data_IF_079182463962
#
_entry.id   IF_079182463962
#
_cell.length_a   1.000
_cell.length_b   1.000
_cell.length_c   1.000
_cell.angle_alpha   90.00
_cell.angle_beta   90.00
_cell.angle_gamma   90.00
#
_symmetry.space_group_name_H-M   'P 1'
#
loop_
_entity.id
_entity.type
_entity.pdbx_description
1 polymer ?
#
# COMPACT_ATOMS: atom_id res chain seq x y z
N UNK A 1 -14.62 -27.27 -9.98
CA UNK A 1 -14.84 -27.33 -8.59
C UNK A 1 -13.60 -27.58 -7.63
N UNK A 2 -12.84 -28.78 -7.66
CA UNK A 2 -11.75 -29.46 -7.50
C UNK A 2 -10.39 -28.54 -6.74
N UNK A 3 -10.02 -27.34 -8.15
CA UNK A 3 -8.78 -26.70 -7.47
C UNK A 3 -9.67 -25.24 -6.35
N UNK A 4 -11.00 -25.16 -6.84
CA UNK A 4 -11.39 -24.22 -5.53
C UNK A 4 -11.24 -24.90 -3.97
N UNK A 5 -11.62 -26.05 -3.88
CA UNK A 5 -11.70 -26.84 -2.71
C UNK A 5 -10.28 -27.34 -2.23
N UNK A 6 -9.34 -28.00 -3.36
CA UNK A 6 -7.82 -27.82 -3.08
C UNK A 6 -7.35 -26.55 -2.34
N UNK A 7 -8.00 -25.65 -3.21
CA UNK A 7 -7.30 -24.39 -2.13
C UNK A 7 -7.53 -23.98 -0.66
N UNK A 8 -9.33 -24.40 -0.27
CA UNK A 8 -9.94 -24.32 0.51
C UNK A 8 -8.67 -24.93 1.43
N UNK A 9 -8.89 -26.32 1.03
CA UNK A 9 -7.76 -27.24 2.24
C UNK A 9 -6.39 -27.15 2.38
N UNK A 10 -5.93 -26.11 1.56
CA UNK A 10 -4.29 -25.80 1.38
C UNK A 10 -4.34 -24.42 2.65
N UNK A 11 -5.49 -23.41 2.93
CA UNK A 11 -5.93 -23.02 3.44
C UNK A 11 -6.15 -23.27 4.86
N UNK A 12 -7.14 -24.22 4.85
CA UNK A 12 -8.11 -24.53 6.45
C UNK A 12 -7.39 -25.79 6.55
N UNK A 13 -6.01 -26.48 5.98
CA UNK A 13 -5.32 -28.12 6.53
C UNK A 13 -6.43 -28.94 6.64
N UNK A 14 -6.19 -30.11 7.58
CA UNK A 14 -7.28 -30.81 7.55
C UNK A 14 -8.76 -30.75 8.24
N UNK A 15 -9.59 -29.77 8.11
CA UNK A 15 -10.51 -29.16 8.03
C UNK A 15 -11.58 -30.30 7.37
N UNK A 16 -12.28 -30.79 7.50
CA UNK A 16 -13.18 -31.25 6.90
C UNK A 16 -14.37 -30.24 5.99
N UNK A 17 -14.70 -30.15 5.20
CA UNK A 17 -14.87 -29.79 3.82
C UNK A 17 -16.14 -28.94 4.60
N UNK A 18 -17.39 -29.75 5.09
CA UNK A 18 -18.58 -28.91 5.74
C UNK A 18 -18.41 -27.99 6.72
N UNK A 19 -16.78 -27.92 7.33
CA UNK A 19 -16.65 -27.06 8.42
C UNK A 19 -15.97 -25.63 7.76
N UNK A 20 -15.05 -26.33 6.64
CA UNK A 20 -14.54 -25.18 5.77
C UNK A 20 -16.17 -24.41 5.33
N UNK A 21 -16.74 -24.74 5.01
CA UNK A 21 -17.98 -24.13 4.07
C UNK A 21 -18.91 -23.15 4.78
N UNK A 22 -18.46 -23.72 6.41
CA UNK A 22 -19.63 -23.33 7.16
C UNK A 22 -18.63 -21.96 7.99
N UNK A 23 -16.98 -21.81 8.03
CA UNK A 23 -16.52 -21.22 8.29
C UNK A 23 -16.49 -19.94 7.05
N UNK A 24 -16.35 -19.87 5.86
CA UNK A 24 -16.73 -19.54 4.59
C UNK A 24 -18.19 -18.78 4.46
N UNK A 25 -18.81 -19.24 5.36
CA UNK A 25 -20.31 -18.69 5.28
C UNK A 25 -21.37 -19.44 3.95
N UNK A 26 -20.99 -20.40 3.37
CA UNK A 26 -21.71 -20.87 2.42
C UNK A 26 -22.48 -22.09 2.78
N UNK A 27 -23.67 -22.18 2.98
CA UNK A 27 -25.00 -22.76 3.15
C UNK A 27 -24.65 -24.41 3.03
N UNK A 28 -25.04 -25.17 3.50
CA UNK A 28 -24.91 -26.42 3.34
C UNK A 28 -25.87 -26.94 1.76
N UNK A 29 -26.62 -26.53 1.59
CA UNK A 29 -27.71 -26.82 0.61
C UNK A 29 -26.80 -26.15 -0.88
N UNK A 30 -26.16 -25.06 -0.97
CA UNK A 30 -25.42 -24.49 -1.74
C UNK A 30 -24.11 -25.01 -2.05
N UNK A 31 -23.60 -25.63 -1.05
CA UNK A 31 -22.70 -26.76 -1.38
C UNK A 31 -22.70 -27.90 -1.67
N UNK A 32 -24.04 -28.14 -1.30
CA UNK A 32 -24.81 -29.86 -1.95
C UNK A 32 -25.17 -29.84 -3.55
N UNK A 33 -25.51 -28.71 -3.70
CA UNK A 33 -25.85 -28.51 -5.41
C UNK A 33 -24.78 -28.00 -6.12
N UNK A 34 -23.54 -27.16 -5.51
CA UNK A 34 -22.45 -27.44 -6.24
C UNK A 34 -21.51 -28.99 -6.46
N UNK A 35 -22.19 -29.98 -5.49
CA UNK A 35 -21.35 -30.68 -5.40
C UNK A 35 -22.43 -31.81 -6.64
N UNK A 36 -23.58 -31.73 -6.78
CA UNK A 36 -24.26 -32.30 -7.64
C UNK A 36 -23.90 -31.97 -9.31
N UNK A 37 -23.85 -30.47 -9.19
CA UNK A 37 -23.46 -29.70 -10.72
C UNK A 37 -22.20 -29.99 -11.11
N UNK A 38 -21.27 -29.96 -10.44
CA UNK A 38 -19.44 -30.42 -10.19
C UNK A 38 -18.93 -28.87 -10.73
N UNK A 39 -20.20 -27.96 -10.38
CA UNK A 39 -19.63 -26.17 -10.68
C UNK A 39 -19.88 -25.41 -9.28
N UNK A 40 -18.57 -24.54 -9.46
CA UNK A 40 -18.63 -23.43 -7.87
C UNK A 40 -19.37 -22.16 -8.63
N UNK A 41 -20.22 -21.47 -8.21
CA UNK A 41 -20.95 -20.08 -8.47
C UNK A 41 -20.08 -18.98 -7.55
N UNK A 42 -19.11 -18.45 -8.44
CA UNK A 42 -18.52 -17.64 -8.00
C UNK A 42 -18.75 -16.44 -6.49
N UNK A 43 -20.12 -15.96 -6.91
CA UNK A 43 -20.78 -15.18 -6.20
C UNK A 43 -20.59 -15.29 -4.50
N UNK A 44 -20.93 -16.99 -4.53
CA UNK A 44 -20.79 -17.05 -3.12
C UNK A 44 -19.93 -17.57 -2.53
N UNK A 45 -18.84 -17.76 -3.38
CA UNK A 45 -17.11 -18.29 -3.43
C UNK A 45 -16.64 -16.74 -2.83
N UNK A 46 -16.77 -15.67 -3.27
CA UNK A 46 -16.33 -14.74 -3.34
C UNK A 46 -16.15 -13.83 -2.12
N UNK A 47 -18.31 -13.54 -2.01
CA UNK A 47 -18.59 -13.46 -0.78
C UNK A 47 -17.82 -14.02 0.54
N UNK A 48 -18.13 -15.27 0.50
CA UNK A 48 -17.32 -16.02 1.52
C UNK A 48 -15.80 -16.18 2.12
N UNK A 49 -15.15 -15.84 0.98
CA UNK A 49 -13.63 -15.21 1.24
C UNK A 49 -13.35 -14.27 1.94
N UNK A 50 -14.01 -13.47 1.21
CA UNK A 50 -14.04 -12.08 1.77
C UNK A 50 -14.65 -11.48 3.41
N UNK A 51 -15.34 -12.19 3.54
CA UNK A 51 -15.75 -12.52 4.91
C UNK A 51 -14.99 -13.46 5.98
N UNK A 52 -13.95 -14.17 5.44
CA UNK A 52 -13.01 -14.88 6.22
C UNK A 52 -11.94 -14.15 5.93
N UNK A 53 -11.83 -13.14 5.70
CA UNK A 53 -10.95 -12.43 5.44
C UNK A 53 -9.46 -12.90 4.59
N UNK A 54 -9.76 -13.71 3.63
CA UNK A 54 -9.01 -14.33 2.64
C UNK A 54 -8.51 -13.78 1.50
N UNK A 55 -7.58 -13.40 0.91
CA UNK A 55 -7.39 -12.34 -0.54
C UNK A 55 -7.88 -13.15 -1.41
N UNK A 56 -8.73 -12.67 -2.35
CA UNK A 56 -9.13 -13.07 -3.60
C UNK A 56 -7.94 -13.23 -4.65
N UNK A 57 -6.89 -12.43 -4.54
CA UNK A 57 -5.58 -12.27 -5.22
C UNK A 57 -5.06 -13.09 -5.20
N UNK A 58 -4.55 -14.09 -3.84
CA UNK A 58 -4.20 -15.45 -3.71
C UNK A 58 -4.61 -16.33 -3.91
N UNK A 59 -6.42 -16.48 -3.81
CA UNK A 59 -7.05 -17.57 -4.11
C UNK A 59 -7.23 -17.80 -5.47
N UNK A 60 -7.51 -16.75 -6.37
CA UNK A 60 -7.96 -16.99 -7.68
C UNK A 60 -6.60 -16.90 -8.37
N UNK A 61 -5.07 -16.30 -8.46
CA UNK A 61 -4.30 -15.88 -9.03
C UNK A 61 -2.72 -15.87 -8.39
N UNK A 62 -3.05 -16.96 -6.86
CA UNK A 62 -1.72 -16.94 -6.74
C UNK A 62 -0.19 -16.82 -7.15
N UNK A 63 0.26 -17.29 -8.51
CA UNK A 63 1.06 -17.00 -9.12
C UNK A 63 1.19 -15.65 -9.94
N UNK A 64 0.29 -14.97 -10.05
CA UNK A 64 0.24 -13.88 -10.72
C UNK A 64 0.35 -12.28 -9.67
N UNK A 65 1.25 -11.70 -10.15
CA UNK A 65 0.87 -10.03 -9.38
C UNK A 65 -0.46 -9.71 -10.36
N UNK A 66 -1.31 -9.92 -9.20
CA UNK A 66 -2.36 -8.44 -10.04
C UNK A 66 -2.28 -6.92 -9.67
N UNK A 67 -2.51 -6.47 -10.98
CA UNK A 67 -2.34 -4.99 -10.86
C UNK A 67 -3.18 -4.37 -10.18
N UNK A 68 -2.89 -3.69 -9.08
CA UNK A 68 -3.84 -2.77 -7.80
C UNK A 68 -3.82 -1.41 -8.87
N UNK A 69 -5.20 -0.74 -9.04
CA UNK A 69 -5.40 0.64 -10.02
C UNK A 69 -5.10 1.42 -8.98
N UNK A 70 -4.21 2.14 -9.26
CA UNK A 70 -4.05 3.44 -8.75
C UNK A 70 -4.89 4.69 -8.75
N UNK A 71 -5.39 5.42 -7.92
CA UNK A 71 -6.31 6.71 -8.11
C UNK A 71 -6.09 7.56 -9.37
N UNK A 72 -5.72 7.48 -9.56
CA UNK A 72 -4.83 8.22 -11.22
C UNK A 72 -5.62 7.42 -12.08
N UNK A 73 -5.68 5.62 -11.94
CA UNK A 73 -5.83 5.17 -13.16
C UNK A 73 -7.69 4.90 -12.89
N UNK A 74 -8.36 5.15 -12.21
CA UNK A 74 -9.97 5.05 -11.57
C UNK A 74 -10.85 6.24 -12.14
N UNK A 75 -12.02 6.21 -12.59
CA UNK A 75 -12.39 7.00 -13.33
C UNK A 75 -13.76 7.15 -12.03
N UNK A 76 -12.47 8.20 -10.76
CA UNK A 76 -13.59 8.59 -9.94
C UNK A 76 -14.01 9.62 -10.31
N UNK A 77 -15.84 10.03 -9.51
CA UNK A 77 -15.88 11.38 -9.81
C UNK A 77 -15.11 12.25 -8.64
N UNK A 78 -15.06 13.73 -8.88
CA UNK A 78 -13.89 14.56 -8.43
C UNK A 78 -13.63 14.33 -7.07
N UNK A 79 -15.10 14.35 -6.43
CA UNK A 79 -15.65 14.52 -4.64
C UNK A 79 -14.73 13.18 -4.10
N UNK A 80 -14.84 12.21 -4.46
CA UNK A 80 -14.52 10.86 -4.41
C UNK A 80 -12.60 10.78 -4.90
N UNK A 81 -12.24 11.40 -5.85
CA UNK A 81 -11.33 11.71 -6.03
C UNK A 81 -10.33 12.52 -5.23
N UNK A 82 -10.95 13.31 -4.46
CA UNK A 82 -9.83 14.58 -3.45
C UNK A 82 -9.78 13.84 -2.58
N UNK A 83 -10.72 13.15 -1.81
CA UNK A 83 -10.76 11.95 -0.75
C UNK A 83 -9.89 11.36 -0.70
N UNK A 84 -9.50 10.38 -1.99
CA UNK A 84 -8.44 9.60 -1.92
C UNK A 84 -7.12 10.05 -2.33
N UNK A 85 -7.12 11.28 -3.06
CA UNK A 85 -6.03 12.10 -3.07
C UNK A 85 -5.41 12.63 -1.53
N UNK A 86 -6.00 13.48 -0.39
CA UNK A 86 -5.87 13.71 0.28
C UNK A 86 -5.70 12.66 1.51
N UNK A 87 -5.98 11.10 1.54
CA UNK A 87 -5.63 9.98 2.36
C UNK A 87 -4.46 9.92 1.96
N UNK A 88 -4.02 9.66 0.38
CA UNK A 88 -2.82 9.49 -0.09
C UNK A 88 -1.61 10.37 0.07
N UNK A 89 -1.91 11.58 0.33
CA UNK A 89 -1.04 12.83 0.24
C UNK A 89 -0.66 12.95 2.31
N UNK A 90 -1.62 12.50 2.77
CA UNK A 90 -1.43 12.33 4.14
C UNK A 90 -0.40 11.47 4.37
N UNK A 91 -0.60 9.91 3.77
CA UNK A 91 0.36 9.06 3.82
C UNK A 91 1.94 9.44 3.44
N UNK A 92 2.00 10.13 2.09
CA UNK A 92 3.10 10.62 1.44
C UNK A 92 3.73 11.07 2.25
N UNK A 93 3.42 12.62 2.71
CA UNK A 93 3.51 13.72 4.02
C UNK A 93 4.14 12.58 5.25
N UNK A 94 3.80 11.74 5.90
CA UNK A 94 4.25 10.74 6.92
C UNK A 94 5.63 9.74 6.33
N UNK A 95 5.44 9.56 5.36
CA UNK A 95 7.03 8.91 4.85
C UNK A 95 7.92 9.90 4.12
N UNK A 96 7.13 11.24 4.21
CA UNK A 96 8.61 12.01 3.95
C UNK A 96 9.16 12.46 4.76
N UNK A 97 8.64 12.71 6.16
CA UNK A 97 9.03 12.87 7.21
C UNK A 97 9.69 12.33 8.04
N UNK A 98 9.13 10.60 8.11
CA UNK A 98 10.62 9.52 8.59
C UNK A 98 11.42 9.53 7.93
N UNK A 99 11.27 10.06 6.14
CA UNK A 99 12.57 9.93 5.72
C UNK A 99 13.43 10.66 5.73
N UNK A 100 13.15 12.04 6.20
CA UNK A 100 14.05 13.24 5.99
C UNK A 100 15.12 13.05 7.54
N UNK A 101 14.25 12.87 8.55
CA UNK A 101 14.94 12.52 10.17
C UNK A 101 16.36 12.51 10.41
N UNK A 102 16.48 11.30 9.53
CA UNK A 102 17.67 10.79 9.96
C UNK A 102 18.75 12.09 9.08
N UNK A 103 18.51 12.58 8.20
CA UNK A 103 18.94 13.99 7.42
C UNK A 103 19.32 14.80 8.57
N UNK A 104 18.86 15.06 9.56
CA UNK A 104 19.10 16.48 10.10
C UNK A 104 19.93 16.15 10.89
N UNK A 105 19.76 14.65 11.76
CA UNK A 105 21.52 14.19 12.53
C UNK A 105 22.28 13.85 12.18
N UNK A 106 22.57 13.65 10.59
CA UNK A 106 23.98 13.29 9.66
C UNK A 106 24.51 14.36 9.39
N UNK A 107 23.46 15.16 8.73
CA UNK A 107 23.86 16.91 8.50
C UNK A 107 24.42 18.16 9.79
N UNK A 108 23.88 18.01 10.45
CA UNK A 108 23.80 18.18 12.22
C UNK A 108 22.58 19.60 11.35
N UNK A 109 21.70 19.30 10.62
CA UNK A 109 20.64 20.58 10.49
C UNK A 109 19.94 21.04 11.65
N UNK A 110 19.68 22.47 11.74
CA UNK A 110 18.51 22.78 12.69
C UNK A 110 17.44 21.96 12.18
N UNK A 111 16.78 21.87 13.29
CA UNK A 111 15.17 21.70 12.97
C UNK A 111 14.69 22.35 13.20
N UNK A 112 14.03 23.67 12.29
CA UNK A 112 12.87 24.85 11.54
C UNK A 112 12.35 23.79 11.09
N UNK A 113 10.98 25.00 10.88
CA UNK A 113 10.01 24.76 10.12
C UNK A 113 10.34 24.92 8.61
N UNK A 114 10.83 25.71 8.17
CA UNK A 114 11.42 25.95 6.88
C UNK A 114 12.57 24.84 6.29
N UNK A 115 13.22 24.73 7.01
CA UNK A 115 14.25 23.84 6.27
C UNK A 115 13.34 22.11 6.58
N UNK A 116 12.49 21.97 7.38
CA UNK A 116 11.77 20.38 7.31
C UNK A 116 10.94 20.93 6.00
N UNK A 117 10.10 21.96 5.75
CA UNK A 117 9.36 21.98 4.79
C UNK A 117 10.13 21.56 3.13
N UNK A 118 11.09 22.53 3.12
CA UNK A 118 12.10 22.55 1.78
C UNK A 118 12.31 20.79 1.32
N UNK A 119 12.85 19.92 2.72
CA UNK A 119 13.38 18.58 2.82
C UNK A 119 12.01 17.61 2.18
N UNK A 120 11.04 18.03 2.62
CA UNK A 120 9.64 17.30 2.52
C UNK A 120 9.12 17.66 1.00
N UNK A 121 8.87 19.22 0.66
CA UNK A 121 8.52 19.23 -0.45
C UNK A 121 9.88 18.92 -1.46
N UNK A 122 11.09 18.68 -1.49
CA UNK A 122 11.99 18.39 -2.01
C UNK A 122 11.96 16.31 -2.32
N UNK A 123 11.40 15.97 -1.38
CA UNK A 123 11.00 14.54 -1.12
C UNK A 123 9.99 14.22 -1.63
N UNK A 124 8.61 15.01 -1.67
CA UNK A 124 7.64 14.59 -2.79
C UNK A 124 7.86 15.54 -3.95
N UNK A 125 8.50 15.84 -4.46
CA UNK A 125 9.03 16.86 -6.05
C UNK A 125 9.23 15.63 -6.50
N UNK A 126 10.09 14.05 -6.50
CA UNK A 126 10.51 13.17 -6.72
C UNK A 126 9.24 12.58 -7.82
N UNK A 127 8.48 12.78 -8.34
CA UNK A 127 7.50 12.50 -9.63
C UNK A 127 8.20 12.80 -10.68
N UNK A 128 8.58 14.32 -10.59
CA UNK A 128 9.07 14.98 -11.97
C UNK A 128 10.37 14.42 -12.88
N UNK A 129 10.38 13.31 -12.88
CA UNK A 129 11.95 12.93 -13.54
C UNK A 129 13.02 13.40 -13.34
N UNK A 130 13.87 11.74 -13.48
CA UNK A 130 15.77 12.51 -13.38
C UNK A 130 16.56 12.23 -12.21
N UNK A 131 15.93 12.64 -11.52
CA UNK A 131 17.09 12.42 -10.02
C UNK A 131 16.98 11.63 -8.75
N UNK A 132 17.25 10.49 -8.15
CA UNK A 132 17.15 9.43 -7.49
C UNK A 132 17.16 10.36 -6.07
N UNK A 133 15.97 10.39 -5.14
CA UNK A 133 15.17 11.38 -4.43
C UNK A 133 16.21 11.30 -3.39
N UNK A 134 17.19 9.91 -2.90
CA UNK A 134 17.64 10.17 -1.66
C UNK A 134 19.04 10.91 -2.47
N UNK A 135 19.61 11.19 -3.54
CA UNK A 135 20.51 12.06 -4.33
C UNK A 135 20.22 13.82 -4.01
N UNK A 136 18.66 14.01 -4.55
CA UNK A 136 18.12 15.17 -4.54
C UNK A 136 18.33 15.60 -2.87
N UNK A 137 17.62 15.22 -2.19
CA UNK A 137 17.50 15.40 -0.55
C UNK A 137 18.49 15.75 0.20
N UNK A 138 19.93 14.71 -0.07
CA UNK A 138 20.91 14.52 0.28
C UNK A 138 21.71 16.20 -0.29
N UNK A 139 21.79 16.41 -1.37
CA UNK A 139 22.51 17.74 -1.66
C UNK A 139 21.50 18.73 -1.50
N UNK A 140 20.38 18.88 -1.53
CA UNK A 140 19.81 19.55 -0.31
C UNK A 140 20.08 20.07 1.03
N UNK A 141 20.33 18.91 1.74
CA UNK A 141 20.18 18.79 3.41
C UNK A 141 21.75 19.39 3.37
N UNK A 142 23.02 18.93 2.38
CA UNK A 142 24.18 19.72 2.13
C UNK A 142 24.42 20.68 2.13
N UNK A 143 23.57 21.74 1.19
CA UNK A 143 23.31 23.45 1.09
C UNK A 143 22.59 23.52 2.43
N UNK A 144 21.88 23.24 2.65
CA UNK A 144 21.20 24.19 3.83
C UNK A 144 22.17 23.40 5.15
N UNK A 145 22.85 22.94 5.32
CA UNK A 145 24.13 22.81 6.16
C UNK A 145 24.91 23.50 5.67
N UNK A 146 25.91 24.00 4.75
CA UNK A 146 26.86 24.37 4.19
C UNK A 146 26.42 26.18 4.36
N UNK A 147 25.21 26.59 4.57
CA UNK A 147 24.62 27.85 4.45
C UNK A 147 24.30 27.86 6.13
N UNK A 148 23.72 26.93 6.71
CA UNK A 148 23.73 27.22 8.18
C UNK A 148 25.46 27.76 9.22
N UNK A 149 26.41 26.83 8.67
CA UNK A 149 27.66 26.88 8.59
C UNK A 149 28.16 28.44 8.32
N UNK A 150 27.75 29.14 6.99
CA UNK A 150 28.70 30.15 6.84
C UNK A 150 27.49 31.36 7.92
N UNK A 151 26.92 31.15 8.34
CA UNK A 151 26.01 32.29 8.89
C UNK A 151 26.44 32.04 10.46
N UNK A 152 27.00 31.43 10.85
CA UNK A 152 27.94 31.10 12.28
C UNK A 152 28.87 31.75 12.28
N UNK A 153 29.80 31.57 10.82
CA UNK A 153 31.13 32.15 11.05
C UNK A 153 30.96 33.58 10.62
N UNK A 154 31.42 34.55 11.76
CA UNK A 154 31.55 36.04 11.04
C UNK A 154 32.10 36.45 10.30
N UNK A 155 31.77 37.40 9.27
CA UNK A 155 32.55 37.80 8.16
C UNK A 155 33.90 38.72 8.41
N UNK A 156 35.30 37.90 8.86
CA UNK A 156 36.09 38.77 9.12
C UNK A 156 36.77 39.34 8.48
#
# INVERSE_FOLDING_TARGET
MDECIARLKLYYGDLPLAKIMRKIGIPNSTYANWRKRGTVTSDQLVVGLINAGISLDWFFSPDKQLNYPTPSQLHLAEAVQSEYQRASERAQVIKAVEAIEPLFRLFNLEKTEDNQALLVETYLARRADHVTASFAIKQVAKALASAQRNMKKPRS
#
